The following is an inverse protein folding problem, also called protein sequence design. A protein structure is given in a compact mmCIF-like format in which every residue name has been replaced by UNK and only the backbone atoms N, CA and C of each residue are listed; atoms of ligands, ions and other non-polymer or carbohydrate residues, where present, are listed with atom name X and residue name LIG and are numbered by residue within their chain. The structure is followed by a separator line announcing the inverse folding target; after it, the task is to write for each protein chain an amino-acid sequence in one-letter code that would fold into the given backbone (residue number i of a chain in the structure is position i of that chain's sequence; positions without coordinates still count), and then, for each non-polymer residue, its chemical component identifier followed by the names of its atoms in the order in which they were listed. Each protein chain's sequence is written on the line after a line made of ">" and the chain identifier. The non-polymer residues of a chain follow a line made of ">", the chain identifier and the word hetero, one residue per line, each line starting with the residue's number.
data_IF_673249753749
#
_entry.id   IF_673249753749
#
_cell.length_a   1.000
_cell.length_b   1.000
_cell.length_c   1.000
_cell.angle_alpha   90.00
_cell.angle_beta   90.00
_cell.angle_gamma   90.00
#
_symmetry.space_group_name_H-M   'P 1'
#
loop_
_entity.id
_entity.type
_entity.pdbx_description
1 polymer ?
#
# COMPACT_ATOMS: atom_id res chain seq x y z
N UNK A 1 -11.37 -16.09 -2.85
CA UNK A 1 -11.77 -15.27 -1.95
C UNK A 1 -10.59 -15.19 -1.00
N UNK A 2 -9.98 -16.85 -0.40
CA UNK A 2 -9.00 -16.47 0.76
C UNK A 2 -7.31 -16.23 0.21
N UNK A 3 -7.47 -16.66 -1.59
CA UNK A 3 -6.31 -16.56 -2.20
C UNK A 3 -6.13 -15.02 -2.63
N UNK A 4 -7.17 -14.10 -2.65
CA UNK A 4 -7.12 -12.86 -3.28
C UNK A 4 -6.53 -12.34 -2.20
N UNK A 5 -6.89 -12.49 -0.54
CA UNK A 5 -6.60 -11.46 0.21
C UNK A 5 -5.06 -11.99 0.78
N UNK A 6 -4.38 -12.89 0.24
CA UNK A 6 -3.19 -13.44 0.63
C UNK A 6 -2.77 -12.75 -0.21
N UNK A 7 -2.86 -11.96 -1.49
CA UNK A 7 -2.23 -11.33 -2.21
C UNK A 7 -2.05 -10.44 -1.94
N UNK A 8 -3.35 -10.00 -1.46
CA UNK A 8 -3.01 -7.82 -1.07
C UNK A 8 -2.58 -7.87 0.44
N UNK A 9 -2.63 -8.77 1.18
CA UNK A 9 -1.66 -9.00 2.16
C UNK A 9 -0.21 -8.84 1.91
N UNK A 10 0.14 -9.71 1.43
CA UNK A 10 1.58 -9.49 0.47
C UNK A 10 2.31 -8.49 0.01
N UNK A 11 1.09 -7.51 -0.89
CA UNK A 11 1.57 -6.24 -1.13
C UNK A 11 1.49 -5.49 -0.10
N UNK A 12 0.77 -5.43 1.15
CA UNK A 12 0.76 -4.68 1.86
C UNK A 12 1.98 -4.03 2.46
N UNK A 13 2.24 -5.55 3.14
CA UNK A 13 3.37 -5.99 3.66
C UNK A 13 4.79 -5.47 3.41
N UNK A 14 5.11 -5.62 2.04
CA UNK A 14 6.14 -5.62 1.10
C UNK A 14 5.79 -3.87 0.74
N UNK A 15 5.07 -3.38 0.93
CA UNK A 15 5.00 -1.74 0.64
C UNK A 15 5.40 -1.23 2.23
N UNK A 16 4.95 -1.79 2.90
CA UNK A 16 5.58 -0.89 4.23
C UNK A 16 6.96 -1.05 4.38
N UNK A 17 7.54 -2.53 4.17
CA UNK A 17 8.83 -2.75 4.15
C UNK A 17 9.76 -2.02 3.67
N UNK A 18 9.30 -1.44 2.17
CA UNK A 18 9.62 -0.43 1.09
C UNK A 18 9.80 1.35 1.33
N UNK A 19 8.91 1.33 1.95
CA UNK A 19 8.59 2.63 3.22
C UNK A 19 9.50 2.74 3.99
N UNK A 20 9.87 2.07 5.09
CA UNK A 20 10.88 1.89 5.75
C UNK A 20 12.23 1.95 5.57
N UNK A 21 12.46 0.91 4.36
CA UNK A 21 13.83 1.43 3.75
C UNK A 21 13.59 2.56 3.54
N UNK A 22 13.08 3.41 2.31
CA UNK A 22 13.03 4.47 1.82
C UNK A 22 13.36 5.57 2.94
N UNK A 23 12.68 5.67 4.24
CA UNK A 23 12.81 6.25 5.41
C UNK A 23 13.99 6.48 6.01
N UNK A 24 15.00 5.00 5.95
CA UNK A 24 16.19 4.51 6.85
C UNK A 24 17.31 5.05 5.87
N UNK A 25 16.94 4.61 4.47
CA UNK A 25 18.28 4.29 3.44
C UNK A 25 18.27 5.04 2.46
N UNK A 26 16.90 5.62 2.33
CA UNK A 26 16.83 6.61 1.05
C UNK A 26 16.24 5.87 -0.31
N UNK A 27 15.56 6.59 -1.25
CA UNK A 27 14.83 5.66 -2.19
C UNK A 27 15.95 4.72 -3.11
N UNK A 28 16.96 5.96 -3.63
CA UNK A 28 18.00 4.85 -4.68
C UNK A 28 18.66 4.35 -3.93
N UNK A 29 18.70 4.18 -2.56
CA UNK A 29 19.49 3.00 -2.49
C UNK A 29 19.75 1.54 -2.94
N UNK A 30 20.06 0.79 -3.32
CA UNK A 30 20.35 -0.58 -3.69
C UNK A 30 19.31 -1.41 -2.71
N UNK A 31 19.02 -1.62 -1.63
CA UNK A 31 18.26 -2.23 -1.08
C UNK A 31 16.81 -1.59 -1.32
N UNK A 32 16.82 -0.83 -1.38
CA UNK A 32 15.36 0.13 -1.47
C UNK A 32 14.67 0.02 -2.77
N UNK A 33 15.82 -0.06 -3.78
CA UNK A 33 15.36 -0.33 -5.10
C UNK A 33 14.74 -1.72 -5.44
N UNK A 34 15.74 -2.54 -4.71
CA UNK A 34 15.00 -4.12 -5.11
C UNK A 34 14.05 -4.35 -4.04
N UNK A 35 13.87 -3.65 -2.80
CA UNK A 35 12.96 -4.13 -2.02
C UNK A 35 11.27 -3.30 -3.26
N UNK A 36 11.52 -2.11 -4.00
CA UNK A 36 10.47 -1.58 -4.81
C UNK A 36 10.63 -2.77 -5.94
N UNK A 37 11.21 -3.45 -6.56
CA UNK A 37 11.15 -4.23 -7.64
C UNK A 37 10.33 -5.40 -7.26
N UNK A 38 10.32 -6.09 -6.29
CA UNK A 38 9.69 -7.03 -5.89
C UNK A 38 8.79 -6.77 -5.02
N UNK A 39 8.16 -5.68 -4.81
CA UNK A 39 7.00 -4.89 -4.54
C UNK A 39 6.22 -4.99 -6.05
N UNK A 40 6.48 -4.21 -7.14
CA UNK A 40 6.22 -4.44 -8.61
C UNK A 40 6.26 -6.02 -9.12
N UNK A 41 6.60 -7.04 -8.92
CA UNK A 41 6.54 -7.99 -8.99
C UNK A 41 5.47 -8.96 -8.31
N UNK A 42 5.51 -8.35 -6.88
CA UNK A 42 3.94 -9.03 -6.36
C UNK A 42 2.68 -8.35 -7.38
N UNK A 43 2.79 -7.10 -7.32
CA UNK A 43 1.40 -6.27 -7.56
C UNK A 43 1.54 -7.34 -9.40
N UNK A 44 2.45 -7.58 -10.43
CA UNK A 44 1.97 -7.88 -11.37
C UNK A 44 1.37 -9.13 -10.92
N UNK A 45 1.99 -10.53 -10.10
CA UNK A 45 1.46 -11.56 -9.93
C UNK A 45 -0.31 -11.64 -9.38
N UNK A 46 -0.57 -11.08 -8.67
CA UNK A 46 -1.65 -10.44 -8.10
C UNK A 46 -2.44 -9.64 -9.63
N UNK A 47 -2.15 -9.06 -10.20
CA UNK A 47 -2.86 -8.69 -11.78
C UNK A 47 -2.82 -9.71 -12.34
N UNK A 48 -2.34 -10.88 -12.49
CA UNK A 48 -2.12 -12.11 -13.76
C UNK A 48 -3.24 -13.06 -12.48
N UNK A 49 -3.14 -12.99 -11.57
CA UNK A 49 -4.38 -13.68 -10.45
C UNK A 49 -5.69 -13.24 -10.82
N UNK A 50 -5.86 -11.88 -10.53
CA UNK A 50 -7.10 -11.35 -11.11
C UNK A 50 -7.41 -10.88 -12.55
N UNK A 51 -7.19 -11.04 -13.16
CA UNK A 51 -7.21 -10.88 -14.86
C UNK A 51 -7.78 -12.22 -14.99
N UNK A 52 -7.39 -13.90 -14.76
CA UNK A 52 -7.94 -14.58 -14.58
C UNK A 52 -9.20 -15.38 -13.95
N UNK A 53 -9.33 -14.61 -12.45
CA UNK A 53 -10.17 -14.79 -11.52
C UNK A 53 -11.42 -14.11 -11.69
N UNK A 54 -10.98 -12.58 -12.60
CA UNK A 54 -11.92 -11.59 -12.76
C UNK A 54 -11.83 -11.02 -14.30
N UNK A 55 -13.06 -11.41 -15.13
CA UNK A 55 -13.29 -10.71 -16.32
C UNK A 55 -13.87 -9.55 -16.57
N UNK A 56 -14.55 -9.07 -15.09
CA UNK A 56 -15.74 -8.65 -14.97
C UNK A 56 -15.39 -7.26 -13.82
N UNK A 57 -14.72 -6.66 -13.47
CA UNK A 57 -14.23 -5.35 -12.80
C UNK A 57 -12.96 -5.26 -13.19
N UNK A 58 -13.21 -4.18 -13.96
CA UNK A 58 -12.30 -3.63 -14.89
C UNK A 58 -11.76 -2.23 -14.25
N UNK A 59 -10.96 -1.72 -14.21
CA UNK A 59 -9.83 -0.56 -14.48
C UNK A 59 -9.79 0.34 -13.82
N UNK A 60 -11.13 0.71 -12.79
CA UNK A 60 -11.12 1.90 -11.94
C UNK A 60 -11.36 1.77 -10.75
N UNK A 61 -10.85 0.84 -9.69
CA UNK A 61 -10.49 0.70 -8.47
C UNK A 61 -9.31 0.79 -7.73
N UNK A 62 -8.31 0.25 -9.17
CA UNK A 62 -6.89 -0.15 -8.77
C UNK A 62 -5.91 1.25 -8.39
N UNK A 63 -6.58 1.71 -9.45
CA UNK A 63 -5.54 3.45 -9.13
C UNK A 63 -5.51 4.00 -8.28
N UNK A 64 -6.85 4.00 -7.21
CA UNK A 64 -7.42 4.78 -6.12
C UNK A 64 -6.79 3.76 -4.41
N UNK A 65 -6.63 2.65 -5.09
CA UNK A 65 -5.90 1.84 -3.45
C UNK A 65 -4.21 1.86 -3.60
N UNK A 66 -4.32 1.26 -4.90
CA UNK A 66 -2.21 1.60 -5.38
C UNK A 66 -1.57 2.93 -5.38
N UNK A 67 -2.30 3.93 -5.97
CA UNK A 67 -1.38 5.01 -6.08
C UNK A 67 -1.06 5.55 -4.57
N UNK A 68 0.70 5.75 -4.87
CA UNK A 68 1.45 5.78 -3.32
C UNK A 68 0.89 7.47 -2.97
N UNK A 69 0.55 8.11 -3.56
CA UNK A 69 0.28 9.53 -3.32
C UNK A 69 -1.13 9.55 -2.52
N UNK A 70 -1.96 9.09 -2.88
CA UNK A 70 -3.47 8.10 -1.98
C UNK A 70 -2.79 7.65 -0.62
N UNK A 71 -2.53 6.60 -0.84
CA UNK A 71 -1.84 6.04 0.38
C UNK A 71 -1.35 6.79 1.48
N UNK A 72 -0.13 8.01 0.85
CA UNK A 72 0.71 8.35 1.80
C UNK A 72 -0.47 9.89 2.03
N UNK A 73 -1.74 10.21 1.30
CA UNK A 73 -2.36 11.15 1.82
C UNK A 73 -3.46 10.63 2.83
N UNK A 74 -3.86 9.55 3.17
CA UNK A 74 -4.80 8.56 3.75
C UNK A 74 -3.97 8.07 5.19
N UNK A 75 -3.16 7.77 4.95
CA UNK A 75 -2.47 7.71 5.88
C UNK A 75 -2.01 8.92 6.65
N UNK A 76 -1.77 10.14 6.10
CA UNK A 76 -1.49 11.88 6.60
C UNK A 76 -2.93 12.31 7.59
N UNK A 77 -4.11 11.52 6.42
CA UNK A 77 -5.26 12.07 6.58
C UNK A 77 -5.77 11.24 8.60
N UNK A 78 -5.21 9.80 8.56
CA UNK A 78 -5.25 9.10 9.30
C UNK A 78 -5.18 9.60 11.03
N UNK A 79 -3.75 9.74 11.04
CA UNK A 79 -3.13 10.74 11.86
C UNK A 79 -3.95 12.01 12.64
N UNK A 80 -4.16 12.55 11.41
CA UNK A 80 -4.72 14.29 11.63
C UNK A 80 -5.99 13.81 12.57
N UNK A 81 -7.01 13.29 11.69
CA UNK A 81 -8.15 12.62 12.61
C UNK A 81 -7.59 12.24 13.83
N UNK A 82 -6.71 11.00 14.35
CA UNK A 82 -6.45 10.62 15.68
C UNK A 82 -5.86 11.39 16.45
N UNK A 83 -5.72 12.93 15.87
CA UNK A 83 -4.74 13.75 16.65
C UNK A 83 -5.96 14.75 17.13
N UNK A 84 -7.33 14.97 16.43
CA UNK A 84 -8.31 15.96 16.64
C UNK A 84 -8.99 15.01 17.53
N UNK A 85 -9.10 13.59 17.26
CA UNK A 85 -9.91 13.09 18.46
C UNK A 85 -9.08 12.73 19.77
N UNK A 86 -7.59 13.10 19.96
CA UNK A 86 -7.28 12.90 21.34
C UNK A 86 -6.63 14.43 21.51
N UNK A 87 -7.33 15.44 20.95
CA UNK A 87 -7.21 16.73 21.91
C UNK A 87 -8.68 17.25 22.01
N UNK A 88 -9.77 16.52 21.36
CA UNK A 88 -11.27 16.71 21.51
C UNK A 88 -11.20 15.84 23.17
N UNK A 89 -10.38 14.86 23.42
CA UNK A 89 -10.86 14.22 25.08
C UNK A 89 -10.07 14.56 25.88
N UNK A 90 -9.10 15.31 25.63
CA UNK A 90 -8.30 16.41 26.58
C UNK A 90 -8.83 18.21 27.20
N UNK A 91 -10.28 18.29 26.60
CA UNK A 91 -10.86 19.35 26.50
C UNK A 91 -12.28 19.17 27.18
N UNK A 92 -12.74 17.87 27.58
CA UNK A 92 -13.77 17.52 28.67
C UNK A 92 -13.20 17.03 29.78
#
# INVERSE_FOLDING_TARGET
>A
MLEENKYLYRIQKKRQEMMELGKKLGLTHEKTVRCSQQLDSLMNEYEAYRKQHNARLSEMVIIREMSFILYEKVQRLNLAEARKMYKAMQLV
#
